data_IF_539921068951
#
_entry.id   IF_539921068951
#
_cell.length_a   1.000
_cell.length_b   1.000
_cell.length_c   1.000
_cell.angle_alpha   90.00
_cell.angle_beta   90.00
_cell.angle_gamma   90.00
#
_symmetry.space_group_name_H-M   'P 1'
#
loop_
_entity.id
_entity.type
_entity.pdbx_description
1 polymer ?
#
# COMPACT_ATOMS: atom_id res chain seq x y z
N UNK A 1 11.56 -3.65 0.28
CA UNK A 1 10.96 -2.11 0.34
C UNK A 1 10.43 -2.23 -1.02
N UNK A 2 8.99 -1.19 -0.88
CA UNK A 2 8.43 -1.14 -2.32
C UNK A 2 8.93 0.40 -2.60
N UNK A 3 9.48 0.57 -3.34
CA UNK A 3 9.71 2.13 -4.05
C UNK A 3 8.64 2.43 -5.10
N UNK A 4 7.60 3.21 -5.26
CA UNK A 4 6.88 3.72 -6.02
C UNK A 4 7.22 4.90 -6.64
N UNK A 5 8.15 4.86 -7.45
CA UNK A 5 8.05 6.40 -8.13
C UNK A 5 6.83 6.74 -9.20
N UNK A 6 5.65 6.72 -8.05
CA UNK A 6 4.10 7.14 -8.94
C UNK A 6 3.69 8.27 -9.44
N UNK A 7 4.99 9.61 -8.76
CA UNK A 7 4.68 10.56 -9.21
C UNK A 7 3.47 11.35 -8.59
N UNK A 8 2.87 10.21 -7.49
CA UNK A 8 1.92 10.77 -6.41
C UNK A 8 2.50 11.71 -5.37
N UNK A 9 1.46 12.94 -4.97
CA UNK A 9 1.80 13.88 -4.42
C UNK A 9 1.24 13.41 -2.53
N UNK A 10 0.74 12.33 -2.50
CA UNK A 10 -0.13 11.84 -1.62
C UNK A 10 0.29 10.25 -1.51
N UNK A 11 0.78 9.58 -0.70
CA UNK A 11 0.64 8.39 -0.20
C UNK A 11 -0.56 7.06 -0.11
N UNK A 12 -1.67 8.29 0.71
CA UNK A 12 -2.66 7.88 0.69
C UNK A 12 -3.46 7.36 -0.56
N UNK A 13 -3.39 8.50 -1.72
CA UNK A 13 -4.15 8.27 -2.92
C UNK A 13 -3.20 6.72 -3.25
N UNK A 14 -2.01 6.77 -3.52
CA UNK A 14 -1.34 5.73 -3.92
C UNK A 14 -2.01 4.28 -3.19
N UNK A 15 -2.42 4.60 -1.87
CA UNK A 15 -2.22 3.24 -1.04
C UNK A 15 -4.07 2.94 -1.37
N UNK A 16 -5.05 3.95 -1.83
CA UNK A 16 -6.36 3.70 -1.50
C UNK A 16 -6.42 3.24 -3.62
N UNK A 17 -5.72 3.61 -4.76
CA UNK A 17 -5.72 3.04 -6.06
C UNK A 17 -5.06 1.30 -5.66
N UNK A 18 -4.19 1.16 -4.74
CA UNK A 18 -3.63 -0.36 -4.53
C UNK A 18 -4.42 -0.77 -3.86
N UNK A 19 -5.34 -0.30 -2.89
CA UNK A 19 -6.97 -1.21 -2.18
C UNK A 19 -7.52 -1.53 -2.89
N UNK A 20 -7.93 -0.71 -4.54
CA UNK A 20 -9.01 -0.84 -4.86
C UNK A 20 -8.51 -1.81 -6.18
N UNK A 21 -7.31 -1.95 -6.57
CA UNK A 21 -6.79 -2.93 -7.64
C UNK A 21 -6.70 -4.50 -7.47
N UNK A 22 -6.07 -4.52 -6.02
CA UNK A 22 -6.36 -5.44 -5.39
C UNK A 22 -7.88 -6.43 -5.10
N UNK A 23 -8.60 -5.26 -5.06
CA UNK A 23 -10.29 -5.50 -4.42
C UNK A 23 -10.92 -5.88 -6.25
N UNK A 24 -10.59 -5.11 -7.01
CA UNK A 24 -10.83 -5.80 -8.56
C UNK A 24 -10.78 -6.74 -9.21
N UNK A 25 -9.05 -7.27 -8.53
CA UNK A 25 -8.56 -8.07 -9.26
C UNK A 25 -8.85 -9.66 -8.77
N UNK A 26 -9.85 -9.89 -7.57
CA UNK A 26 -10.00 -10.13 -6.51
C UNK A 26 -8.70 -11.28 -5.75
N UNK A 27 -7.71 -10.24 -5.66
CA UNK A 27 -6.38 -11.15 -5.35
C UNK A 27 -5.99 -10.76 -3.97
N UNK A 28 -7.03 -10.32 -3.51
CA UNK A 28 -6.71 -9.89 -1.43
C UNK A 28 -8.09 -10.04 -0.92
N UNK A 29 -7.94 -10.43 0.36
CA UNK A 29 -8.95 -10.11 1.30
C UNK A 29 -8.90 -9.74 2.53
N UNK A 30 -9.92 -8.74 3.65
CA UNK A 30 -8.78 -8.24 4.69
C UNK A 30 -8.49 -7.40 4.31
N UNK A 31 -8.63 -6.77 3.35
CA UNK A 31 -7.56 -5.05 2.87
C UNK A 31 -8.02 -3.98 3.82
N UNK A 32 -6.87 -3.16 4.69
CA UNK A 32 -7.22 -2.01 5.84
C UNK A 32 -6.09 -0.97 4.97
N UNK A 33 -6.35 0.01 5.00
CA UNK A 33 -5.56 1.19 4.88
C UNK A 33 -5.17 2.20 5.74
N UNK A 34 -4.08 2.29 6.57
CA UNK A 34 -4.18 2.97 7.39
C UNK A 34 -2.88 4.44 7.04
N UNK A 35 -3.50 5.52 6.45
CA UNK A 35 -2.66 6.43 6.15
C UNK A 35 -2.81 7.75 6.76
N UNK A 36 -2.99 7.34 7.55
CA UNK A 36 -2.90 8.55 9.03
C UNK A 36 -2.00 8.71 9.93
N UNK A 37 -0.99 7.28 9.76
CA UNK A 37 -0.07 6.90 10.11
C UNK A 37 1.40 7.35 9.88
N UNK A 38 2.30 8.08 10.65
CA UNK A 38 3.60 8.36 10.73
C UNK A 38 4.18 7.86 9.14
N UNK A 39 3.91 6.80 9.08
CA UNK A 39 3.90 5.70 7.67
C UNK A 39 3.11 5.25 7.45
N UNK A 40 2.63 5.66 6.04
CA UNK A 40 1.13 4.81 5.07
C UNK A 40 1.03 3.66 5.48
N UNK A 41 0.29 2.40 5.76
CA UNK A 41 0.09 1.39 5.44
C UNK A 41 -1.18 0.51 5.01
N UNK A 42 -0.81 -0.25 3.89
CA UNK A 42 -1.54 -1.04 3.64
C UNK A 42 -1.39 -2.45 4.50
N UNK A 43 -2.32 -3.37 4.93
CA UNK A 43 -2.64 -4.33 4.94
C UNK A 43 -3.86 -5.25 3.85
N UNK A 44 -3.07 -6.55 4.07
CA UNK A 44 -4.09 -7.68 3.33
C UNK A 44 -3.88 -8.84 3.39
N UNK A 45 -4.55 -9.70 3.38
CA UNK A 45 -4.61 -11.04 3.04
C UNK A 45 -4.38 -11.43 1.63
N UNK A 46 -3.65 -12.00 0.91
CA UNK A 46 -3.16 -12.63 -0.54
C UNK A 46 -4.89 -13.62 -0.34
N UNK A 47 -4.83 -13.95 -1.66
CA UNK A 47 -6.20 -15.18 -1.36
C UNK A 47 -6.00 -16.84 -1.72
N UNK A 48 -4.77 -16.68 -3.11
CA UNK A 48 -3.78 -17.86 -3.14
C UNK A 48 -3.00 -18.61 -2.35
N UNK A 49 -2.39 -18.13 -1.37
CA UNK A 49 -1.19 -18.03 -0.40
C UNK A 49 -1.75 -18.03 0.92
N UNK A 50 -3.12 -17.13 1.12
CA UNK A 50 -3.58 -17.33 2.68
C UNK A 50 -2.31 -16.08 3.75
N UNK A 51 -1.10 -15.80 2.58
CA UNK A 51 -0.33 -15.17 3.55
C UNK A 51 -0.89 -13.74 3.68
N UNK A 52 -0.41 -12.91 4.68
CA UNK A 52 -0.97 -11.40 5.41
C UNK A 52 0.37 -11.16 5.12
N UNK A 53 0.21 -9.39 4.45
CA UNK A 53 0.91 -8.68 4.02
C UNK A 53 0.92 -7.31 4.49
N UNK A 54 1.25 -6.68 5.31
CA UNK A 54 1.93 -5.35 5.24
C UNK A 54 3.08 -4.80 4.84
N UNK A 55 2.14 -3.57 3.66
CA UNK A 55 3.47 -2.91 2.70
C UNK A 55 3.57 -1.13 2.97
N UNK A 56 4.31 -0.97 3.69
CA UNK A 56 4.62 0.58 4.40
C UNK A 56 5.03 1.00 2.85
N UNK A 57 4.38 2.48 2.69
CA UNK A 57 4.94 3.56 2.29
C UNK A 57 5.71 4.62 2.71
N UNK A 58 7.19 4.35 2.40
CA UNK A 58 7.99 5.44 2.54
C UNK A 58 7.84 6.26 1.76
N UNK A 59 8.39 7.86 1.79
CA UNK A 59 8.19 9.03 1.06
C UNK A 59 9.70 8.56 0.63
N UNK A 60 9.95 9.06 -0.36
CA UNK A 60 11.46 9.07 -0.98
C UNK A 60 12.16 10.46 -1.47
N UNK A 61 11.09 11.33 -0.27
CA UNK A 61 11.37 12.80 -0.19
C UNK A 61 12.53 13.00 1.26
N UNK A 62 12.76 11.68 2.02
CA UNK A 62 13.55 12.25 3.17
C UNK A 62 14.51 11.26 2.57
N UNK A 63 15.04 10.77 1.05
CA UNK A 63 15.97 10.19 0.82
C UNK A 63 16.74 11.10 -0.71
N UNK A 64 16.80 12.50 0.43
CA UNK A 64 17.78 13.46 -0.50
C UNK A 64 19.31 13.46 -0.17
N UNK A 65 19.63 12.10 -0.19
CA UNK A 65 21.48 12.35 0.60
C UNK A 65 21.85 12.38 -1.58
#
# INVERSE_FOLDING_TARGET
>A
VMILKSGLPNPQIALNAFSRSLSQRSKAKKIQVIGKACVPIIKFVEKKSCCSFDIRFEDLLLFNF
#
